data_IF_392475330536
#
_entry.id   IF_392475330536
#
_cell.length_a   1.000
_cell.length_b   1.000
_cell.length_c   1.000
_cell.angle_alpha   90.00
_cell.angle_beta   90.00
_cell.angle_gamma   90.00
#
_symmetry.space_group_name_H-M   'P 1'
#
loop_
_entity.id
_entity.type
_entity.pdbx_description
1 polymer ?
#
# COMPACT_ATOMS: atom_id res chain seq x y z
N UNK A 1 14.39 14.05 4.46
CA UNK A 1 15.20 13.73 3.54
C UNK A 1 15.53 12.50 2.67
N UNK A 2 15.66 11.31 3.57
CA UNK A 2 15.91 9.99 3.27
C UNK A 2 15.00 9.40 2.05
N UNK A 3 14.04 9.41 2.37
CA UNK A 3 12.92 8.92 1.70
C UNK A 3 12.50 9.41 0.84
N UNK A 4 12.59 11.15 0.85
CA UNK A 4 11.99 11.92 -0.51
C UNK A 4 13.00 12.33 -1.38
N UNK A 5 13.76 12.34 -1.06
CA UNK A 5 15.27 11.93 -2.05
C UNK A 5 15.77 10.14 -2.32
N UNK A 6 14.94 9.41 -1.79
CA UNK A 6 14.91 8.14 -2.48
C UNK A 6 16.44 7.42 -2.26
N UNK A 7 16.81 7.95 -0.90
CA UNK A 7 18.18 7.32 -0.58
C UNK A 7 18.11 6.02 0.15
N UNK A 8 17.24 5.08 -0.39
CA UNK A 8 16.45 4.11 0.28
C UNK A 8 17.34 3.22 0.78
N UNK A 9 19.27 2.98 0.67
CA UNK A 9 20.23 2.03 0.90
C UNK A 9 20.70 2.68 2.21
N UNK A 10 20.27 4.14 2.87
CA UNK A 10 20.30 4.93 3.97
C UNK A 10 19.23 3.66 5.24
N UNK A 11 18.43 3.46 4.53
CA UNK A 11 17.37 2.96 5.09
C UNK A 11 18.05 1.16 6.29
N UNK A 12 18.61 0.60 5.21
CA UNK A 12 19.46 -0.41 6.13
C UNK A 12 21.17 -0.10 7.00
N UNK A 13 21.47 0.95 6.87
CA UNK A 13 22.45 1.49 7.35
C UNK A 13 21.95 2.04 8.97
N UNK A 14 21.00 2.82 8.82
CA UNK A 14 20.08 3.30 9.92
C UNK A 14 19.45 2.12 11.01
N UNK A 15 19.02 1.13 10.20
CA UNK A 15 18.64 -0.02 11.32
C UNK A 15 19.75 -1.31 11.62
N UNK A 16 21.08 -1.38 10.86
CA UNK A 16 22.31 -1.89 11.60
C UNK A 16 22.32 -1.06 12.65
N UNK A 17 22.87 0.36 12.30
CA UNK A 17 22.86 1.31 13.73
C UNK A 17 22.07 1.23 14.89
N UNK A 18 20.48 1.39 14.71
CA UNK A 18 19.74 1.27 15.78
C UNK A 18 19.50 0.02 16.21
N UNK A 19 19.78 -0.94 15.83
CA UNK A 19 19.56 -2.76 16.33
C UNK A 19 21.22 -2.93 16.65
N UNK A 20 21.92 -2.67 16.34
CA UNK A 20 23.51 -2.94 16.94
C UNK A 20 24.76 -1.67 17.41
N UNK A 21 23.68 -0.56 17.87
CA UNK A 21 24.28 0.33 18.46
C UNK A 21 24.93 -0.35 19.77
N UNK A 22 26.11 -0.27 19.95
CA UNK A 22 27.20 -0.51 21.13
C UNK A 22 26.44 0.59 22.28
N UNK A 23 26.10 0.86 23.19
CA UNK A 23 26.27 1.71 24.55
C UNK A 23 27.58 1.30 24.77
N UNK A 24 28.25 3.13 24.40
CA UNK A 24 29.71 3.65 24.88
C UNK A 24 30.08 2.87 26.52
N UNK A 25 30.96 1.60 26.42
CA UNK A 25 31.28 1.30 27.75
C UNK A 25 31.93 2.10 28.58
N UNK A 26 31.25 2.76 29.17
CA UNK A 26 31.89 3.84 30.11
C UNK A 26 33.14 2.98 30.83
N UNK A 27 33.98 2.06 30.55
CA UNK A 27 35.30 2.05 31.59
C UNK A 27 36.77 2.69 31.34
N UNK A 28 36.59 3.86 31.27
CA UNK A 28 37.65 4.60 31.91
C UNK A 28 37.41 5.54 33.16
N UNK A 29 38.59 5.40 33.59
CA UNK A 29 38.87 6.05 34.71
C UNK A 29 38.61 7.50 35.19
N UNK A 30 37.70 8.23 35.92
CA UNK A 30 37.47 9.51 36.19
C UNK A 30 38.12 10.39 36.17
N UNK A 31 37.95 11.26 34.96
CA UNK A 31 38.25 12.67 35.01
C UNK A 31 37.62 14.11 34.72
N UNK A 32 36.77 14.08 35.79
CA UNK A 32 35.96 15.74 35.16
C UNK A 32 36.60 17.18 34.27
N UNK A 33 35.85 18.39 34.34
CA UNK A 33 34.36 18.48 34.84
C UNK A 33 33.90 19.25 33.53
N UNK A 34 32.61 19.13 33.39
CA UNK A 34 31.50 19.82 32.93
C UNK A 34 31.65 20.78 31.54
N UNK A 35 31.01 20.38 30.33
CA UNK A 35 30.22 21.32 29.61
C UNK A 35 29.34 20.98 29.24
N UNK A 36 28.37 22.27 29.19
CA UNK A 36 26.76 22.37 28.79
C UNK A 36 26.45 22.09 27.85
N UNK A 37 26.83 20.48 27.27
CA UNK A 37 25.57 20.13 25.99
C UNK A 37 24.76 19.21 26.52
N UNK A 38 23.40 20.00 25.93
CA UNK A 38 22.43 18.50 26.25
C UNK A 38 23.26 17.15 26.53
N UNK A 39 22.56 15.86 27.09
CA UNK A 39 22.79 14.67 27.06
C UNK A 39 22.69 13.84 25.33
N UNK A 40 23.92 14.11 24.87
CA UNK A 40 23.68 13.69 23.50
C UNK A 40 22.66 12.16 23.63
N UNK A 41 21.71 11.96 23.68
CA UNK A 41 20.66 10.59 23.90
C UNK A 41 21.73 9.36 24.71
N UNK A 42 20.95 9.11 26.01
CA UNK A 42 21.52 8.04 26.47
C UNK A 42 21.01 6.76 25.61
N UNK A 43 22.13 5.87 24.85
CA UNK A 43 21.76 5.25 23.92
C UNK A 43 21.22 4.03 24.89
N UNK A 44 20.03 3.15 24.83
CA UNK A 44 19.93 2.14 25.67
C UNK A 44 20.47 1.14 25.45
N UNK A 45 20.82 0.06 26.12
CA UNK A 45 21.94 -0.83 26.18
C UNK A 45 21.19 -1.97 25.49
N UNK A 46 21.98 -2.36 24.52
CA UNK A 46 21.20 -3.69 24.06
C UNK A 46 20.65 -4.71 24.98
N UNK A 47 21.33 -5.03 25.86
CA UNK A 47 20.80 -5.73 26.22
C UNK A 47 19.51 -5.37 27.24
N UNK A 48 19.07 -4.34 27.66
CA UNK A 48 18.10 -3.67 28.18
C UNK A 48 16.75 -3.90 27.08
N UNK A 49 17.26 -3.32 25.55
CA UNK A 49 16.37 -3.29 24.54
C UNK A 49 15.97 -4.71 24.39
N UNK A 50 16.66 -5.57 24.28
CA UNK A 50 16.56 -6.71 24.04
C UNK A 50 15.14 -7.36 25.47
N UNK A 51 15.44 -7.24 26.55
CA UNK A 51 14.72 -7.44 27.61
C UNK A 51 13.53 -6.64 27.38
N UNK A 52 13.32 -5.02 27.37
CA UNK A 52 12.20 -5.01 26.88
C UNK A 52 11.08 -5.33 25.68
N UNK A 53 11.72 -6.10 24.46
CA UNK A 53 11.42 -6.18 23.41
C UNK A 53 10.30 -7.96 23.96
N UNK A 54 10.73 -8.21 24.87
CA UNK A 54 10.04 -9.73 25.79
C UNK A 54 9.01 -9.35 26.00
N UNK A 55 8.45 -8.06 26.40
CA UNK A 55 7.38 -7.23 27.22
C UNK A 55 6.13 -7.18 26.29
N UNK A 56 5.30 -8.06 26.13
CA UNK A 56 3.81 -8.20 25.19
C UNK A 56 3.95 -6.78 24.85
N UNK A 57 3.26 -6.06 26.11
CA UNK A 57 2.58 -4.61 25.64
C UNK A 57 3.72 -3.56 25.22
N UNK A 58 4.96 -3.59 25.31
CA UNK A 58 5.98 -3.10 24.48
C UNK A 58 5.89 -3.81 23.36
N UNK A 59 6.15 -4.96 22.55
CA UNK A 59 6.29 -5.14 21.34
C UNK A 59 4.83 -4.77 20.87
N UNK A 60 3.65 -4.84 21.63
CA UNK A 60 2.95 -4.37 20.55
C UNK A 60 2.70 -2.76 20.02
N UNK A 61 3.29 -2.04 21.39
CA UNK A 61 3.33 -0.48 20.66
C UNK A 61 4.21 -0.46 19.61
N UNK A 62 5.72 -1.54 19.90
CA UNK A 62 6.55 -1.08 18.86
C UNK A 62 6.03 -1.60 17.32
N UNK A 63 5.35 -2.28 17.32
CA UNK A 63 4.52 -2.59 15.96
C UNK A 63 3.64 -1.30 15.45
N UNK A 64 2.56 -1.22 16.73
CA UNK A 64 1.80 -0.01 16.29
C UNK A 64 2.77 1.29 15.56
N UNK A 65 3.47 1.48 16.33
CA UNK A 65 4.72 2.71 15.78
C UNK A 65 4.96 2.05 14.38
N UNK A 66 5.34 0.60 13.65
CA UNK A 66 5.92 0.61 12.58
C UNK A 66 4.64 0.40 11.63
N UNK A 67 3.48 0.42 11.77
CA UNK A 67 2.49 0.49 11.29
C UNK A 67 1.96 2.21 10.75
N UNK A 68 2.54 3.12 11.73
CA UNK A 68 1.83 4.58 11.66
C UNK A 68 3.61 5.23 10.36
N UNK A 69 4.76 4.32 11.07
CA UNK A 69 5.64 5.12 9.75
C UNK A 69 5.70 4.41 8.17
N UNK A 70 5.17 3.21 8.80
CA UNK A 70 5.18 2.23 7.04
C UNK A 70 3.95 2.99 6.21
N UNK A 71 2.60 3.42 7.10
CA UNK A 71 1.82 4.52 6.13
C UNK A 71 2.52 5.17 5.84
N UNK A 72 2.78 6.18 6.64
CA UNK A 72 3.20 7.56 6.25
C UNK A 72 4.28 7.29 5.08
N UNK A 73 5.04 6.58 4.85
CA UNK A 73 5.89 6.00 3.89
C UNK A 73 4.99 5.49 2.62
N UNK A 74 4.36 4.52 2.37
CA UNK A 74 3.35 4.82 1.54
C UNK A 74 2.83 6.10 0.87
N UNK A 75 2.14 7.08 2.15
CA UNK A 75 1.46 8.08 1.57
C UNK A 75 2.68 9.06 0.55
N UNK A 76 3.64 8.86 1.42
CA UNK A 76 4.68 9.98 0.58
C UNK A 76 5.46 9.11 -0.73
N UNK A 77 5.72 8.21 -0.53
CA UNK A 77 6.24 7.54 -1.88
C UNK A 77 4.85 6.96 -3.01
N UNK A 78 3.70 6.92 -2.44
CA UNK A 78 2.99 6.34 -3.94
C UNK A 78 1.56 7.31 -3.07
N UNK A 79 1.33 8.91 -3.33
CA UNK A 79 0.20 9.63 -2.75
C UNK A 79 -1.02 9.15 -3.58
N UNK A 80 -0.92 9.14 -4.43
CA UNK A 80 -2.32 8.61 -5.51
C UNK A 80 -1.52 7.95 -6.60
N UNK A 81 -2.34 6.46 -6.56
CA UNK A 81 -2.28 5.30 -7.73
C UNK A 81 -2.36 5.98 -9.35
N UNK A 82 -3.57 6.59 -9.55
CA UNK A 82 -3.75 7.14 -10.75
C UNK A 82 -2.80 8.58 -11.07
N UNK A 83 -2.01 9.16 -10.61
CA UNK A 83 -0.93 9.97 -10.96
C UNK A 83 -0.06 8.93 -12.12
N UNK A 84 0.49 9.34 -13.02
CA UNK A 84 1.98 9.37 -13.32
C UNK A 84 2.92 8.64 -12.78
N UNK A 85 3.31 7.55 -12.44
CA UNK A 85 4.42 8.06 -11.58
C UNK A 85 6.26 7.47 -12.43
N UNK A 86 7.08 8.16 -12.62
CA UNK A 86 8.72 8.22 -13.69
C UNK A 86 8.68 6.36 -13.02
N UNK A 87 9.34 5.57 -14.35
CA UNK A 87 9.80 4.48 -14.66
C UNK A 87 10.93 3.98 -13.46
N UNK A 88 11.65 5.12 -13.36
CA UNK A 88 13.01 4.79 -12.91
C UNK A 88 12.55 4.44 -11.43
N UNK A 89 11.64 6.23 -10.67
CA UNK A 89 11.13 5.73 -9.15
C UNK A 89 10.47 4.32 -9.09
N UNK A 90 9.66 4.19 -9.81
CA UNK A 90 8.68 3.09 -9.72
C UNK A 90 9.85 1.28 -9.36
N UNK A 91 10.77 1.76 -10.38
CA UNK A 91 11.91 0.71 -10.37
C UNK A 91 12.82 0.68 -7.91
N UNK A 92 13.30 1.87 -8.16
CA UNK A 92 13.69 2.00 -7.04
C UNK A 92 12.71 1.77 -5.86
N UNK A 93 11.41 2.44 -5.91
CA UNK A 93 10.48 1.46 -4.78
C UNK A 93 10.03 -0.31 -4.75
N UNK A 94 10.14 -0.80 -6.13
CA UNK A 94 10.20 -1.74 -6.25
C UNK A 94 11.22 -2.57 -5.70
N UNK A 95 12.73 -1.99 -5.91
CA UNK A 95 14.13 -2.79 -5.52
C UNK A 95 14.40 -2.35 -4.03
N UNK A 96 13.44 -1.48 -3.36
CA UNK A 96 13.60 -1.10 -1.84
C UNK A 96 12.47 -2.37 -1.62
N UNK A 97 11.27 -1.90 -2.11
CA UNK A 97 10.23 -3.42 -1.12
C UNK A 97 10.91 -4.86 -0.83
N UNK A 98 11.43 -4.89 -2.23
CA UNK A 98 11.96 -6.49 -2.37
C UNK A 98 13.29 -6.73 -1.31
N UNK A 99 14.14 -5.57 -0.99
CA UNK A 99 15.04 -5.54 0.30
C UNK A 99 15.15 -5.38 1.63
N UNK A 100 13.68 -5.02 1.92
CA UNK A 100 13.20 -4.65 3.43
C UNK A 100 13.40 -6.01 4.26
N UNK A 101 12.87 -7.00 3.97
CA UNK A 101 12.64 -7.92 5.10
C UNK A 101 13.92 -8.41 5.48
N UNK A 102 14.85 -8.81 3.79
CA UNK A 102 16.46 -9.09 4.63
C UNK A 102 17.12 -7.65 5.03
N UNK A 103 17.21 -6.48 5.30
CA UNK A 103 17.81 -5.67 5.55
C UNK A 103 17.38 -5.47 7.55
N UNK A 104 16.10 -5.65 7.37
CA UNK A 104 15.76 -5.48 9.11
C UNK A 104 16.20 -6.95 9.80
N UNK A 105 16.10 -7.73 8.58
CA UNK A 105 16.27 -9.28 9.74
C UNK A 105 17.88 -9.30 9.29
N UNK A 106 18.48 -9.05 9.55
CA UNK A 106 19.90 -9.01 9.28
C UNK A 106 20.75 -7.98 10.27
N UNK A 107 19.72 -6.53 10.65
CA UNK A 107 19.91 -5.83 12.07
C UNK A 107 19.76 -6.37 12.71
N UNK A 108 18.43 -7.43 12.86
CA UNK A 108 18.02 -7.40 14.35
C UNK A 108 18.50 -8.98 14.64
N UNK A 109 20.02 -9.36 13.62
CA UNK A 109 20.23 -11.23 14.01
C UNK A 109 20.07 -11.43 15.34
N UNK A 110 20.66 -10.59 16.33
CA UNK A 110 21.09 -11.10 17.87
C UNK A 110 19.53 -10.27 18.52
N UNK A 111 18.77 -10.61 17.86
CA UNK A 111 17.33 -10.33 18.68
C UNK A 111 16.78 -11.82 18.93
N UNK A 112 15.85 -11.64 19.92
CA UNK A 112 14.74 -13.26 19.90
C UNK A 112 13.76 -13.43 18.95
N UNK A 113 13.96 -14.17 18.29
CA UNK A 113 13.32 -15.01 16.90
C UNK A 113 11.46 -14.38 16.74
N UNK A 114 10.90 -14.06 17.76
CA UNK A 114 9.44 -14.25 18.16
C UNK A 114 9.59 -12.54 17.75
N UNK A 115 10.53 -11.88 18.54
CA UNK A 115 10.61 -10.13 18.06
C UNK A 115 10.66 -10.04 16.29
N UNK A 116 11.77 -10.54 16.12
CA UNK A 116 12.39 -10.72 14.53
C UNK A 116 10.97 -11.01 14.17
N UNK A 117 10.11 -12.32 14.06
CA UNK A 117 8.91 -12.58 13.36
C UNK A 117 8.04 -11.30 13.02
N UNK A 118 7.61 -10.36 14.27
CA UNK A 118 6.61 -9.41 14.81
C UNK A 118 7.04 -8.49 13.86
N UNK A 119 8.49 -7.94 13.92
CA UNK A 119 8.65 -6.65 12.71
C UNK A 119 8.75 -7.02 11.72
N UNK A 120 9.32 -8.54 11.04
CA UNK A 120 9.71 -8.38 9.85
C UNK A 120 7.70 -8.74 9.24
N UNK A 121 7.02 -9.41 9.95
CA UNK A 121 5.78 -9.62 9.75
C UNK A 121 4.68 -8.07 9.31
N UNK A 122 5.01 -7.17 10.06
CA UNK A 122 4.82 -6.15 9.34
C UNK A 122 5.46 -5.31 8.45
N UNK A 123 6.83 -5.46 8.06
CA UNK A 123 7.89 -4.94 6.73
C UNK A 123 6.86 -5.69 5.77
N UNK A 124 6.91 -6.88 6.05
CA UNK A 124 6.55 -7.95 4.73
C UNK A 124 5.33 -7.58 4.10
N UNK A 125 4.49 -6.80 5.32
CA UNK A 125 3.00 -6.40 4.57
C UNK A 125 2.90 -4.96 4.17
N UNK A 126 3.94 -4.10 4.27
CA UNK A 126 4.32 -3.01 4.24
C UNK A 126 5.23 -3.29 2.35
N UNK A 127 6.05 -4.05 2.54
CA UNK A 127 6.49 -4.42 1.32
C UNK A 127 5.71 -4.67 0.03
N UNK A 128 4.85 -5.39 0.73
CA UNK A 128 4.07 -6.15 -0.15
C UNK A 128 2.92 -4.86 -0.68
N UNK A 129 2.54 -4.09 0.07
CA UNK A 129 1.83 -2.78 0.18
C UNK A 129 2.20 -1.83 -0.90
N UNK A 130 3.71 -1.31 -1.22
CA UNK A 130 4.54 -1.05 -1.96
C UNK A 130 4.54 -1.78 -3.33
N UNK A 131 4.69 -2.79 -3.75
CA UNK A 131 4.31 -3.74 -4.82
C UNK A 131 3.44 -3.63 -5.42
N UNK A 132 2.03 -3.82 -4.62
CA UNK A 132 0.59 -3.54 -5.39
C UNK A 132 0.24 -2.26 -5.63
N UNK A 133 1.32 -1.15 -4.75
CA UNK A 133 0.58 0.04 -5.12
C UNK A 133 1.38 0.73 -6.67
N UNK A 134 2.23 -0.17 -6.76
CA UNK A 134 3.53 0.67 -7.94
C UNK A 134 2.73 -0.14 -9.37
N UNK A 135 2.16 -1.31 -8.71
CA UNK A 135 1.29 -2.65 -10.02
C UNK A 135 0.39 -1.98 -10.58
N UNK A 136 -0.58 -1.79 -9.27
CA UNK A 136 -1.81 -0.63 -9.37
C UNK A 136 -1.73 0.71 -10.57
N UNK A 137 -0.50 1.36 -10.54
CA UNK A 137 -0.06 2.70 -10.72
C UNK A 137 -0.13 2.31 -12.16
N UNK A 138 1.03 0.84 -12.47
CA UNK A 138 1.37 0.76 -13.85
C UNK A 138 0.04 0.52 -14.59
N UNK A 139 -0.72 -0.47 -14.18
CA UNK A 139 -2.11 -0.66 -14.65
C UNK A 139 -3.15 0.54 -14.86
N UNK A 140 -3.06 1.32 -14.15
CA UNK A 140 -3.63 2.70 -14.09
C UNK A 140 -2.91 3.97 -15.71
N UNK A 141 -1.83 3.55 -15.69
CA UNK A 141 -1.50 4.19 -17.30
C UNK A 141 -1.85 3.47 -17.93
N UNK A 142 -1.72 1.97 -17.94
CA UNK A 142 -2.41 1.05 -19.28
C UNK A 142 -3.89 1.60 -19.31
N UNK A 143 -4.66 1.85 -18.38
CA UNK A 143 -5.93 2.27 -18.98
C UNK A 143 -5.71 3.32 -19.35
N UNK A 144 -5.23 4.30 -18.71
CA UNK A 144 -5.01 6.19 -19.26
C UNK A 144 -4.67 5.80 -20.92
N UNK A 145 -3.87 5.49 -21.24
CA UNK A 145 -3.36 5.01 -22.50
C UNK A 145 -4.27 4.33 -23.90
N UNK A 146 -5.23 3.52 -22.91
CA UNK A 146 -7.11 2.88 -24.24
C UNK A 146 -7.84 4.36 -23.98
N UNK A 147 -7.74 4.67 -22.93
CA UNK A 147 -8.99 5.86 -22.55
C UNK A 147 -8.69 7.25 -23.35
N UNK A 148 -7.28 7.35 -23.93
CA UNK A 148 -7.12 8.42 -24.53
C UNK A 148 -7.10 7.93 -25.83
N UNK A 149 -7.49 6.96 -26.32
CA UNK A 149 -7.40 6.80 -27.65
C UNK A 149 -8.34 6.46 -28.08
N UNK A 150 -9.31 7.28 -28.80
CA UNK A 150 -10.76 7.53 -29.57
C UNK A 150 -10.75 6.45 -30.55
N UNK A 151 -10.10 6.05 -31.30
CA UNK A 151 -10.22 4.43 -31.98
C UNK A 151 -10.63 3.50 -31.27
N UNK A 152 -10.04 2.85 -29.93
CA UNK A 152 -9.85 1.74 -29.27
C UNK A 152 -11.16 2.05 -29.16
N UNK A 153 -11.96 3.59 -28.50
CA UNK A 153 -13.10 3.77 -27.19
C UNK A 153 -13.96 3.15 -28.59
N UNK A 154 -14.01 3.75 -29.33
CA UNK A 154 -14.81 3.40 -30.30
C UNK A 154 -15.23 1.87 -31.03
N UNK A 155 -14.01 1.36 -31.10
CA UNK A 155 -14.13 0.07 -31.26
C UNK A 155 -14.51 -0.99 -29.74
N UNK A 156 -14.71 -0.49 -28.56
CA UNK A 156 -15.27 -1.42 -27.41
C UNK A 156 -16.34 -0.55 -27.85
N UNK A 157 -17.02 0.22 -27.58
CA UNK A 157 -18.40 0.87 -27.61
C UNK A 157 -18.99 0.28 -28.82
N UNK A 158 -18.26 -0.19 -30.11
CA UNK A 158 -19.34 -1.37 -31.17
C UNK A 158 -19.80 -2.71 -30.37
N UNK A 159 -18.23 -2.57 -29.69
CA UNK A 159 -18.16 -4.28 -29.53
C UNK A 159 -19.58 -4.60 -28.10
N UNK A 160 -19.47 -3.92 -27.46
CA UNK A 160 -20.74 -3.42 -26.75
C UNK A 160 -22.30 -3.26 -27.04
N UNK A 161 -22.09 -2.77 -27.90
CA UNK A 161 -23.40 -2.52 -28.52
C UNK A 161 -23.64 -3.94 -29.44
N UNK A 162 -22.62 -4.40 -30.20
CA UNK A 162 -22.88 -5.98 -30.70
C UNK A 162 -23.39 -6.86 -29.51
N UNK A 163 -22.75 -6.59 -28.59
CA UNK A 163 -23.68 -7.72 -27.52
C UNK A 163 -24.87 -7.20 -27.35
N UNK A 164 -24.96 -5.69 -26.81
CA UNK A 164 -26.30 -5.77 -26.95
C UNK A 164 -27.74 -5.80 -28.24
N UNK A 165 -27.31 -5.54 -29.25
CA UNK A 165 -27.94 -6.05 -30.70
C UNK A 165 -28.13 -7.39 -30.78
N UNK A 166 -27.12 -8.36 -30.95
CA UNK A 166 -26.64 -9.54 -31.40
C UNK A 166 -27.24 -10.70 -30.42
N UNK A 167 -27.44 -10.56 -29.24
CA UNK A 167 -27.93 -11.73 -28.48
C UNK A 167 -28.82 -11.04 -27.14
N UNK A 168 -30.05 -11.92 -26.81
CA UNK A 168 -30.18 -12.71 -26.11
C UNK A 168 -29.07 -13.33 -25.11
N UNK A 169 -27.76 -12.53 -24.89
CA UNK A 169 -26.30 -13.04 -24.31
C UNK A 169 -26.52 -11.97 -22.80
N UNK A 170 -26.99 -10.80 -23.00
CA UNK A 170 -27.00 -9.68 -21.58
C UNK A 170 -27.99 -10.56 -21.24
N UNK A 171 -28.79 -10.82 -21.55
CA UNK A 171 -29.80 -11.96 -20.25
C UNK A 171 -29.50 -13.04 -19.85
N UNK A 172 -28.37 -13.78 -20.78
CA UNK A 172 -27.92 -15.14 -20.16
C UNK A 172 -26.58 -14.78 -19.12
N UNK A 173 -25.65 -13.74 -19.14
CA UNK A 173 -24.85 -13.13 -18.61
C UNK A 173 -25.54 -12.24 -16.89
N UNK A 174 -26.88 -11.73 -18.13
CA UNK A 174 -27.64 -11.63 -16.32
C UNK A 174 -28.24 -12.53 -15.66
N UNK A 175 -29.39 -13.70 -16.26
CA UNK A 175 -29.17 -14.81 -15.52
C UNK A 175 -27.88 -16.02 -15.05
N UNK A 176 -27.08 -15.56 -15.51
CA UNK A 176 -26.23 -16.69 -14.88
C UNK A 176 -25.58 -15.40 -13.56
N UNK A 177 -25.65 -13.96 -14.13
CA UNK A 177 -25.01 -13.58 -12.48
C UNK A 177 -26.22 -13.09 -11.87
N UNK A 178 -27.45 -12.93 -12.26
CA UNK A 178 -28.28 -13.76 -10.53
C UNK A 178 -28.51 -14.65 -10.15
N UNK A 179 -27.72 -15.94 -11.11
CA UNK A 179 -27.75 -17.15 -9.99
C UNK A 179 -25.98 -17.18 -8.83
N UNK A 180 -25.39 -16.14 -9.77
CA UNK A 180 -23.94 -16.12 -8.95
C UNK A 180 -24.15 -15.11 -7.43
N UNK A 181 -24.32 -14.06 -8.35
CA UNK A 181 -24.42 -12.49 -7.26
C UNK A 181 -25.63 -12.01 -6.76
N UNK A 182 -27.13 -12.52 -7.13
CA UNK A 182 -28.18 -12.14 -6.73
C UNK A 182 -28.37 -11.07 -7.27
N UNK A 183 -28.04 -9.93 -7.74
CA UNK A 183 -27.66 -8.65 -8.24
C UNK A 183 -29.38 -8.59 -8.88
N UNK A 184 -29.93 -7.84 -8.75
CA UNK A 184 -31.47 -6.99 -9.07
C UNK A 184 -31.33 -6.60 -10.92
N UNK A 185 -31.83 -7.11 -11.79
CA UNK A 185 -31.64 -6.94 -13.07
C UNK A 185 -31.61 -5.27 -13.16
N UNK A 186 -31.99 -4.69 -12.66
CA UNK A 186 -32.34 -3.00 -12.77
C UNK A 186 -30.98 -2.41 -12.29
N UNK A 187 -29.92 -2.85 -11.33
CA UNK A 187 -28.82 -2.13 -11.03
C UNK A 187 -27.90 -2.63 -12.65
N UNK A 188 -28.34 -4.00 -13.09
CA UNK A 188 -27.20 -3.96 -14.20
C UNK A 188 -27.54 -3.73 -15.54
N UNK A 189 -29.00 -3.36 -15.41
CA UNK A 189 -29.27 -2.30 -16.90
C UNK A 189 -28.42 -1.00 -16.64
N UNK A 190 -28.66 -0.17 -15.15
CA UNK A 190 -27.97 0.95 -14.76
C UNK A 190 -26.27 1.10 -15.36
N UNK A 191 -26.00 0.24 -14.92
CA UNK A 191 -25.00 -0.21 -14.66
C UNK A 191 -23.90 -0.22 -16.62
N UNK A 192 -24.74 -1.11 -16.68
CA UNK A 192 -24.48 -0.94 -18.25
C UNK A 192 -24.54 0.31 -19.06
N UNK A 193 -25.78 0.81 -19.16
CA UNK A 193 -26.29 2.22 -19.71
C UNK A 193 -25.06 3.36 -19.44
N UNK A 194 -24.85 3.51 -17.90
CA UNK A 194 -24.04 4.44 -17.77
C UNK A 194 -22.41 4.21 -17.73
N UNK A 195 -21.80 2.72 -17.89
CA UNK A 195 -20.96 2.76 -18.31
C UNK A 195 -20.69 3.21 -19.65
N UNK A 196 -21.66 2.79 -21.23
CA UNK A 196 -22.02 3.54 -22.19
C UNK A 196 -21.75 5.02 -22.34
N UNK A 197 -22.54 5.51 -21.12
CA UNK A 197 -22.47 6.82 -21.48
C UNK A 197 -21.16 7.64 -21.09
N UNK A 198 -20.49 7.00 -19.53
CA UNK A 198 -19.14 7.61 -19.46
C UNK A 198 -18.38 7.27 -20.70
N UNK A 199 -18.63 6.19 -21.41
CA UNK A 199 -17.33 5.81 -22.08
C UNK A 199 -17.63 6.75 -23.69
N UNK A 200 -18.97 7.15 -23.95
CA UNK A 200 -18.96 7.65 -24.71
C UNK A 200 -18.38 9.28 -24.76
N UNK A 201 -18.51 9.71 -23.58
CA UNK A 201 -18.35 11.20 -23.29
C UNK A 201 -16.35 11.24 -23.32
N UNK A 202 -15.77 10.01 -23.16
CA UNK A 202 -14.49 10.40 -23.20
C UNK A 202 -13.57 10.62 -22.01
N UNK A 203 -14.57 10.11 -21.13
CA UNK A 203 -14.44 10.31 -19.96
C UNK A 203 -12.75 10.06 -19.42
N UNK A 204 -12.03 10.91 -18.40
CA UNK A 204 -10.92 10.80 -18.32
C UNK A 204 -10.72 9.27 -17.18
N UNK A 205 -9.52 8.56 -16.80
CA UNK A 205 -9.73 7.85 -15.85
C UNK A 205 -10.04 8.22 -14.55
N UNK A 206 -9.82 9.54 -13.81
CA UNK A 206 -10.36 10.17 -12.64
C UNK A 206 -11.61 10.00 -12.54
N UNK A 207 -12.49 10.55 -13.56
CA UNK A 207 -13.68 10.58 -14.26
C UNK A 207 -14.17 8.72 -14.19
N UNK A 208 -13.34 7.93 -14.24
CA UNK A 208 -14.15 6.69 -14.43
C UNK A 208 -13.83 5.56 -13.08
N UNK A 209 -12.29 6.65 -12.25
CA UNK A 209 -12.51 6.19 -10.86
C UNK A 209 -13.68 6.76 -10.18
N UNK A 210 -14.34 7.76 -9.96
CA UNK A 210 -14.95 8.22 -9.32
C UNK A 210 -16.43 7.70 -9.83
N UNK A 211 -16.74 6.92 -11.15
CA UNK A 211 -17.83 7.01 -11.13
C UNK A 211 -18.09 5.20 -10.72
N UNK A 212 -16.56 4.29 -10.37
CA UNK A 212 -16.48 3.23 -10.06
C UNK A 212 -16.87 3.12 -8.61
N UNK A 213 -16.07 4.40 -7.92
CA UNK A 213 -16.21 4.89 -6.51
C UNK A 213 -17.87 4.56 -6.01
N UNK A 214 -18.67 5.53 -6.96
CA UNK A 214 -20.18 5.33 -6.55
C UNK A 214 -20.46 4.52 -6.85
N UNK A 215 -20.63 3.77 -7.78
CA UNK A 215 -21.05 2.30 -7.82
C UNK A 215 -20.97 1.43 -6.94
N UNK A 216 -19.83 0.95 -6.04
CA UNK A 216 -18.97 0.51 -4.89
C UNK A 216 -19.61 0.93 -3.65
N UNK A 217 -20.01 2.12 -3.54
CA UNK A 217 -20.70 3.18 -2.40
C UNK A 217 -22.09 2.91 -2.36
N UNK A 218 -22.94 2.63 -3.68
CA UNK A 218 -24.24 2.70 -3.84
C UNK A 218 -24.69 1.31 -3.23
N UNK A 219 -23.71 -0.01 -3.84
CA UNK A 219 -24.27 -1.72 -3.74
C UNK A 219 -23.62 -1.89 -2.45
N UNK A 220 -22.47 -1.31 -1.98
CA UNK A 220 -21.98 -1.64 -0.37
C UNK A 220 -23.38 -0.92 0.12
N UNK A 221 -23.74 0.48 0.15
CA UNK A 221 -24.96 0.84 1.47
C UNK A 221 -25.58 0.01 2.19
N UNK A 222 -26.21 -0.85 1.63
CA UNK A 222 -27.21 -1.92 2.20
C UNK A 222 -26.89 -2.68 3.37
N UNK A 223 -25.32 -3.00 2.73
CA UNK A 223 -24.42 -3.69 4.02
C UNK A 223 -23.87 -3.05 4.97
N UNK A 224 -24.20 -1.26 4.74
CA UNK A 224 -23.49 -0.72 5.91
C UNK A 224 -23.79 -0.84 7.50
N UNK A 225 -23.09 -1.24 8.01
CA UNK A 225 -22.89 -1.37 9.89
C UNK A 225 -23.07 -3.31 9.78
N UNK A 226 -22.99 -3.72 8.75
CA UNK A 226 -23.09 -5.65 8.76
C UNK A 226 -21.78 -5.74 9.55
N UNK A 227 -21.00 -6.78 10.40
CA UNK A 227 -20.45 -7.44 10.65
C UNK A 227 -18.97 -7.36 10.03
N UNK A 228 -19.67 -7.99 8.39
CA UNK A 228 -19.08 -8.40 7.65
C UNK A 228 -18.71 -6.73 6.50
N UNK A 229 -18.98 -5.65 6.88
CA UNK A 229 -19.00 -4.76 5.70
C UNK A 229 -16.91 -4.44 5.74
N UNK A 230 -16.67 -4.56 4.61
CA UNK A 230 -15.58 -4.44 4.67
C UNK A 230 -15.40 -2.55 5.18
N UNK A 231 -14.51 -2.11 6.39
CA UNK A 231 -13.92 -0.86 6.28
C UNK A 231 -12.78 -0.59 5.49
N UNK A 232 -13.01 0.51 4.75
CA UNK A 232 -12.11 0.73 3.77
C UNK A 232 -10.36 1.07 4.71
N UNK A 233 -10.15 0.68 3.26
CA UNK A 233 -8.14 0.64 3.88
C UNK A 233 -7.97 2.16 3.27
#
# INVERSE_FOLDING_TARGET
DVVVNLQFHYIEKLWLSFWNSKASSGDGPASLPASDGEPEGAVLPKDKLVSLCKCEPILKWMRDCDHILYQALVEILIPDVLRPVPSTLTQAIRNFAKSLEGWLTNAMRDFPQQVIQTKVGVVSAFAQTLRRYTSLNHLAQAARAVLQNTSQINQMLSDLNRVDFANVDFANVQEQASWVCQCEESVVQRLEQDFKLTLQQQSSLDQWATWLDSVVTQVLKEHAGSPSFPKAA
#
